data_IF_597769735470
#
_entry.id   IF_597769735470
#
_cell.length_a   1.000
_cell.length_b   1.000
_cell.length_c   1.000
_cell.angle_alpha   90.00
_cell.angle_beta   90.00
_cell.angle_gamma   90.00
#
_symmetry.space_group_name_H-M   'P 1'
#
loop_
_entity.id
_entity.type
_entity.pdbx_description
1 polymer ?
#
# COMPACT_ATOMS: atom_id res chain seq x y z
N UNK A 1 22.98 -15.64 10.01
CA UNK A 1 21.64 -15.52 11.08
C UNK A 1 20.91 -15.12 9.48
N UNK A 2 19.66 -15.15 9.74
CA UNK A 2 18.57 -15.12 8.56
C UNK A 2 18.17 -13.89 9.55
N UNK A 3 17.48 -13.33 8.39
CA UNK A 3 17.04 -11.77 8.82
C UNK A 3 15.68 -12.22 9.42
N UNK A 4 15.31 -11.82 10.47
CA UNK A 4 13.87 -11.52 11.68
C UNK A 4 13.04 -10.10 10.88
N UNK A 5 11.85 -10.22 10.93
CA UNK A 5 10.59 -9.29 10.39
C UNK A 5 10.75 -8.54 12.05
N UNK A 6 10.14 -7.11 11.99
CA UNK A 6 10.15 -6.51 13.50
C UNK A 6 8.65 -6.88 14.10
N UNK A 7 7.53 -7.61 12.95
CA UNK A 7 6.66 -7.85 13.43
C UNK A 7 6.20 -9.76 14.01
N UNK A 8 7.95 -10.39 14.13
CA UNK A 8 8.29 -11.43 14.55
C UNK A 8 8.88 -11.11 15.41
N UNK A 9 8.95 -10.28 16.53
CA UNK A 9 10.14 -10.56 17.51
C UNK A 9 9.38 -11.21 18.74
N UNK A 10 9.97 -11.94 19.54
CA UNK A 10 9.59 -12.42 20.59
C UNK A 10 10.80 -12.10 21.71
N UNK A 11 10.38 -12.06 22.92
CA UNK A 11 11.34 -11.50 24.40
C UNK A 11 11.57 -12.90 24.28
N UNK A 12 13.61 -12.98 24.49
CA UNK A 12 14.71 -13.92 25.03
C UNK A 12 15.28 -14.36 23.39
N UNK A 13 14.61 -13.59 22.52
CA UNK A 13 15.64 -14.57 21.42
C UNK A 13 16.55 -13.81 20.30
N UNK A 14 17.57 -14.37 20.08
CA UNK A 14 18.78 -13.46 19.64
C UNK A 14 17.84 -13.16 17.72
N UNK A 15 18.32 -12.13 17.44
CA UNK A 15 17.72 -11.48 16.28
C UNK A 15 18.79 -10.58 15.06
N UNK A 16 18.56 -10.74 13.53
CA UNK A 16 19.02 -9.98 12.99
C UNK A 16 18.14 -9.51 11.96
N UNK A 17 18.49 -7.97 12.66
CA UNK A 17 17.25 -7.24 11.32
C UNK A 17 17.79 -6.17 10.08
N UNK A 18 17.78 -5.80 9.71
CA UNK A 18 17.99 -5.39 8.49
C UNK A 18 16.85 -3.89 8.33
N UNK A 19 16.97 -2.35 8.69
CA UNK A 19 15.68 -1.63 8.17
C UNK A 19 16.50 0.07 8.45
N UNK A 20 15.75 0.76 8.08
CA UNK A 20 16.31 2.32 7.76
C UNK A 20 16.34 2.76 9.54
N UNK A 21 17.05 3.57 9.84
CA UNK A 21 16.57 4.49 10.96
C UNK A 21 15.71 5.51 10.94
N UNK A 22 14.40 5.34 11.72
CA UNK A 22 13.28 6.37 11.49
C UNK A 22 13.46 7.22 12.22
N UNK A 23 14.12 7.08 13.70
CA UNK A 23 14.57 8.02 14.72
C UNK A 23 15.58 7.59 15.66
N UNK A 24 16.38 8.54 16.20
CA UNK A 24 17.66 8.51 16.80
C UNK A 24 18.02 9.60 17.80
N UNK A 25 17.80 8.61 19.16
CA UNK A 25 18.08 9.92 20.46
C UNK A 25 19.65 9.33 21.05
N UNK A 26 20.26 10.35 21.27
CA UNK A 26 21.98 9.81 21.53
C UNK A 26 21.79 10.93 23.26
N UNK A 27 22.04 9.70 23.84
CA UNK A 27 22.55 10.05 25.31
C UNK A 27 24.04 9.53 25.52
N UNK A 28 25.03 10.19 26.31
CA UNK A 28 26.69 9.87 26.51
C UNK A 28 27.21 8.48 26.41
N UNK A 29 26.07 7.80 27.12
CA UNK A 29 26.34 6.10 27.11
C UNK A 29 25.54 5.58 26.26
N UNK A 30 24.61 5.81 25.84
CA UNK A 30 23.13 4.89 25.45
C UNK A 30 23.22 5.87 24.16
N UNK A 31 22.63 5.14 22.74
CA UNK A 31 21.57 5.35 22.08
C UNK A 31 20.30 4.76 21.51
N UNK A 32 19.34 5.24 21.33
CA UNK A 32 18.27 4.74 21.59
C UNK A 32 17.68 4.50 19.85
N UNK A 33 17.01 3.96 19.43
CA UNK A 33 17.42 3.81 17.62
C UNK A 33 15.78 3.65 17.58
N UNK A 34 15.01 3.92 16.93
CA UNK A 34 14.12 3.47 15.96
C UNK A 34 13.99 2.64 14.88
N UNK A 35 14.16 1.82 14.68
CA UNK A 35 14.29 0.95 13.44
C UNK A 35 12.94 0.46 12.93
N UNK A 36 12.85 0.75 11.54
CA UNK A 36 11.74 0.56 11.02
C UNK A 36 11.93 -0.49 9.29
N UNK A 37 11.52 -1.08 9.55
CA UNK A 37 11.28 -2.35 8.31
C UNK A 37 9.76 -2.06 7.65
N UNK A 38 9.59 -3.03 6.62
CA UNK A 38 8.10 -3.53 6.38
C UNK A 38 6.84 -3.66 6.80
N UNK A 39 7.34 -4.51 8.24
CA UNK A 39 6.35 -4.60 9.27
C UNK A 39 6.45 -3.99 10.64
N UNK A 40 6.99 -2.83 10.83
CA UNK A 40 6.63 -2.23 11.98
C UNK A 40 8.29 -0.98 12.04
N UNK A 41 8.02 -1.16 13.70
CA UNK A 41 9.07 -0.02 14.22
C UNK A 41 9.13 -0.59 15.56
N UNK A 42 10.44 -0.82 15.68
CA UNK A 42 11.12 -1.13 17.30
C UNK A 42 11.83 -0.14 17.70
N UNK A 43 12.08 -0.28 18.97
CA UNK A 43 12.96 0.42 19.72
C UNK A 43 14.45 -0.26 19.86
N UNK A 44 15.25 -0.16 19.20
CA UNK A 44 16.87 -0.87 19.43
C UNK A 44 17.60 0.04 20.54
N UNK A 45 18.33 -0.49 21.54
CA UNK A 45 19.51 0.25 22.73
C UNK A 45 20.97 -0.29 22.60
N UNK A 46 21.58 0.88 21.39
CA UNK A 46 22.69 0.56 21.57
C UNK A 46 23.68 1.56 22.66
N UNK A 47 24.41 1.01 23.41
CA UNK A 47 25.56 0.88 24.49
C UNK A 47 26.37 1.28 24.26
N UNK A 48 27.53 2.33 24.89
CA UNK A 48 28.37 2.59 24.55
C UNK A 48 29.18 1.32 24.78
N UNK A 49 30.89 1.42 23.86
CA UNK A 49 31.26 0.05 23.74
C UNK A 49 30.65 -1.26 23.00
N UNK A 50 29.38 -1.28 22.42
CA UNK A 50 28.90 -2.02 21.32
C UNK A 50 29.43 -1.75 19.93
N UNK A 51 29.51 -2.29 19.28
CA UNK A 51 30.24 -2.49 18.01
C UNK A 51 29.16 -2.01 17.29
N UNK A 52 29.59 -0.30 16.21
CA UNK A 52 29.23 0.16 16.07
C UNK A 52 28.15 1.52 16.66
N UNK A 53 28.60 1.67 17.94
CA UNK A 53 28.10 2.68 18.61
C UNK A 53 28.36 3.59 18.46
N UNK A 54 29.81 3.94 17.44
CA UNK A 54 30.33 5.39 17.11
C UNK A 54 30.23 5.77 15.41
N UNK A 55 29.40 4.97 14.96
CA UNK A 55 29.02 5.21 13.58
C UNK A 55 27.95 6.62 13.68
N UNK A 56 28.11 6.76 12.76
CA UNK A 56 27.33 8.44 12.43
C UNK A 56 26.13 8.04 11.77
N UNK A 57 25.02 8.07 12.39
CA UNK A 57 23.73 7.50 12.17
C UNK A 57 22.78 9.14 11.54
N UNK A 58 22.25 9.19 10.04
CA UNK A 58 21.27 9.63 10.02
C UNK A 58 20.33 9.14 9.86
N UNK A 59 18.85 9.68 9.88
CA UNK A 59 17.55 9.48 9.82
C UNK A 59 17.75 8.91 8.26
N UNK A 60 16.78 7.64 8.50
CA UNK A 60 16.58 6.67 6.91
C UNK A 60 18.01 6.25 6.34
N UNK A 61 18.94 6.53 7.39
CA UNK A 61 20.30 5.71 7.20
C UNK A 61 19.84 3.75 7.52
N UNK A 62 20.59 3.05 6.16
CA UNK A 62 20.15 1.61 5.90
C UNK A 62 21.61 1.08 7.14
N UNK A 63 20.64 0.23 7.73
CA UNK A 63 21.54 -0.29 8.78
C UNK A 63 21.47 -1.82 9.17
N UNK A 64 22.46 -3.02 9.40
CA UNK A 64 21.95 -4.25 10.06
C UNK A 64 22.12 -4.13 11.75
N UNK A 65 21.35 -4.77 12.37
CA UNK A 65 21.75 -5.17 13.86
C UNK A 65 21.41 -6.34 14.01
N UNK A 66 22.35 -6.83 15.38
CA UNK A 66 21.70 -7.86 15.81
C UNK A 66 21.78 -7.65 17.50
N UNK A 67 21.33 -8.55 17.96
CA UNK A 67 20.83 -8.25 19.14
C UNK A 67 19.76 -9.14 19.92
N UNK A 68 19.29 -9.31 21.17
CA UNK A 68 18.53 -10.07 21.65
C UNK A 68 17.51 -9.26 21.80
N UNK A 69 15.97 -9.90 21.86
CA UNK A 69 14.89 -8.95 22.35
C UNK A 69 14.49 -9.14 23.89
N UNK A 70 14.05 -8.18 24.65
CA UNK A 70 13.72 -8.11 25.75
C UNK A 70 12.18 -7.39 25.74
N UNK A 71 11.63 -8.35 26.96
CA UNK A 71 10.54 -7.32 27.69
C UNK A 71 10.58 -6.19 27.92
N UNK A 72 9.86 -4.87 27.57
CA UNK A 72 10.32 -3.57 28.04
C UNK A 72 8.73 -2.88 27.76
N UNK A 73 8.47 -1.83 28.62
CA UNK A 73 7.13 -1.13 28.54
C UNK A 73 7.08 0.21 28.03
N UNK A 74 6.92 0.48 26.87
CA UNK A 74 6.82 1.28 25.89
C UNK A 74 5.82 2.62 25.82
N UNK A 75 5.97 4.07 25.50
CA UNK A 75 5.08 4.65 25.62
C UNK A 75 5.02 5.32 24.40
N UNK A 76 6.36 5.29 23.60
CA UNK A 76 6.03 5.77 22.10
C UNK A 76 5.24 5.22 21.04
N UNK A 77 4.25 6.56 21.11
CA UNK A 77 3.40 6.25 19.74
C UNK A 77 3.77 5.76 18.52
N UNK A 78 4.99 5.74 18.19
CA UNK A 78 5.55 5.42 16.70
C UNK A 78 5.82 3.79 16.93
N UNK A 79 6.03 3.51 17.94
CA UNK A 79 6.52 1.95 17.79
C UNK A 79 4.94 1.46 17.36
N UNK A 80 5.87 -0.15 16.67
CA UNK A 80 4.60 -0.96 16.32
C UNK A 80 4.37 -1.89 17.97
N UNK A 81 5.46 -2.69 17.91
CA UNK A 81 5.35 -3.30 19.25
C UNK A 81 5.95 -2.34 20.30
N UNK A 82 5.17 -2.45 21.29
CA UNK A 82 5.43 -1.17 23.00
C UNK A 82 5.79 -2.51 24.14
N UNK A 83 5.82 -3.91 23.90
CA UNK A 83 6.44 -4.84 25.23
C UNK A 83 7.26 -5.07 24.61
N UNK A 84 8.21 -4.44 23.85
CA UNK A 84 9.61 -5.14 23.35
C UNK A 84 10.54 -4.53 22.55
N UNK A 85 11.70 -4.38 23.60
CA UNK A 85 13.09 -3.58 22.76
C UNK A 85 14.49 -4.70 22.34
N UNK A 86 15.17 -4.04 21.63
CA UNK A 86 15.87 -4.84 20.98
C UNK A 86 17.01 -3.99 22.05
N UNK A 87 18.29 -5.33 22.97
CA UNK A 87 20.06 -5.33 23.10
C UNK A 87 20.07 -5.25 22.23
N UNK A 88 21.05 -4.37 21.60
CA UNK A 88 22.57 -4.12 20.34
C UNK A 88 22.96 -5.06 20.85
N UNK A 89 23.80 -6.36 19.97
CA UNK A 89 24.86 -6.69 20.55
C UNK A 89 26.28 -6.31 19.32
N UNK A 90 25.68 -5.22 18.08
CA UNK A 90 26.10 -4.97 16.87
C UNK A 90 25.43 -4.22 16.19
N UNK A 91 25.77 -3.31 15.47
CA UNK A 91 25.35 -2.33 14.50
C UNK A 91 26.17 -2.09 13.25
N UNK A 92 25.53 -2.55 12.31
CA UNK A 92 26.44 -1.94 11.04
C UNK A 92 25.99 -1.02 10.19
N UNK A 93 26.33 0.03 9.99
CA UNK A 93 25.95 0.94 8.83
C UNK A 93 25.99 0.27 6.94
N UNK A 94 25.00 -0.10 6.64
CA UNK A 94 25.40 0.02 5.33
C UNK A 94 25.26 1.10 4.22
N UNK A 95 24.45 2.09 4.62
CA UNK A 95 23.98 3.21 3.82
C UNK A 95 23.91 4.28 4.47
N UNK A 96 24.53 5.32 4.94
CA UNK A 96 24.03 6.44 5.25
C UNK A 96 23.31 7.43 4.48
N UNK A 97 22.21 8.10 5.11
CA UNK A 97 21.47 8.59 4.36
C UNK A 97 21.81 10.20 3.89
N UNK A 98 21.59 11.05 3.09
CA UNK A 98 21.95 12.41 3.45
C UNK A 98 20.86 12.95 3.87
N UNK A 99 20.78 14.26 3.73
CA UNK A 99 19.60 15.15 4.59
C UNK A 99 18.63 14.66 3.23
N UNK A 100 17.51 14.36 3.91
CA UNK A 100 16.01 13.85 3.04
C UNK A 100 15.21 15.46 2.80
N UNK A 101 14.84 15.46 1.53
CA UNK A 101 14.18 16.59 1.03
C UNK A 101 12.40 16.41 1.46
N UNK A 102 12.02 15.38 2.18
CA UNK A 102 11.13 15.56 2.86
C UNK A 102 10.99 14.71 4.25
N UNK A 103 10.83 14.84 5.25
CA UNK A 103 11.05 14.05 6.68
C UNK A 103 9.37 13.18 6.22
N UNK A 104 10.31 11.60 7.06
CA UNK A 104 9.73 10.25 6.49
C UNK A 104 8.57 10.33 8.15
N UNK A 105 9.78 10.75 9.20
CA UNK A 105 8.33 10.48 10.75
C UNK A 105 7.86 11.45 10.70
N UNK A 106 6.95 11.77 11.63
CA UNK A 106 5.89 12.51 11.92
C UNK A 106 5.87 14.28 12.37
N UNK A 107 7.26 14.13 12.84
CA UNK A 107 7.87 15.27 13.56
C UNK A 107 8.09 16.63 13.07
N UNK A 108 8.06 16.89 12.05
CA UNK A 108 7.94 18.08 10.97
C UNK A 108 6.54 18.31 10.43
N UNK A 109 6.70 19.37 9.71
CA UNK A 109 5.82 20.31 8.94
C UNK A 109 5.61 19.21 7.52
N UNK A 110 4.26 18.89 7.44
CA UNK A 110 3.55 18.18 6.11
C UNK A 110 3.96 18.50 4.83
N UNK A 111 4.75 17.84 3.89
CA UNK A 111 4.92 18.69 2.52
C UNK A 111 3.76 18.58 1.81
N UNK A 112 3.96 19.32 1.05
CA UNK A 112 2.66 19.70 -0.31
C UNK A 112 2.68 18.44 -0.96
N UNK A 113 1.51 18.13 -1.60
CA UNK A 113 1.42 17.18 -2.25
C UNK A 113 2.49 16.97 -3.61
N UNK A 114 2.52 17.80 -4.02
CA UNK A 114 3.44 18.33 -5.21
C UNK A 114 5.32 17.70 -4.85
N UNK A 115 5.04 18.56 -3.79
CA UNK A 115 7.12 17.62 -3.38
C UNK A 115 6.65 16.18 -2.92
N UNK A 116 5.47 15.65 -2.13
CA UNK A 116 5.51 14.61 -1.73
C UNK A 116 5.60 13.22 -3.15
N UNK A 117 4.91 13.74 -4.33
CA UNK A 117 4.86 12.73 -5.50
C UNK A 117 6.37 13.10 -5.76
N UNK A 118 7.27 14.12 -6.28
CA UNK A 118 8.64 13.98 -6.79
C UNK A 118 9.49 13.27 -5.80
N UNK A 119 9.10 13.13 -4.23
CA UNK A 119 9.70 12.44 -3.52
C UNK A 119 9.12 11.09 -2.78
N UNK A 120 8.06 10.35 -3.96
CA UNK A 120 7.40 9.84 -3.50
C UNK A 120 7.56 7.94 -2.86
N UNK A 121 9.29 7.65 -3.31
CA UNK A 121 9.95 6.70 -2.66
C UNK A 121 10.41 6.92 -0.87
N UNK A 122 10.34 7.93 -0.64
CA UNK A 122 10.11 8.52 1.02
C UNK A 122 8.87 8.65 1.49
N UNK A 123 8.28 9.26 0.82
CA UNK A 123 6.43 9.70 1.07
C UNK A 123 5.70 8.59 1.08
N UNK A 124 6.08 6.94 0.56
CA UNK A 124 5.40 5.98 1.16
C UNK A 124 5.87 5.05 2.03
N UNK A 125 7.21 5.62 2.91
CA UNK A 125 7.90 5.39 4.02
C UNK A 125 7.31 5.56 5.37
N UNK A 126 6.21 6.65 4.78
CA UNK A 126 5.39 7.21 6.25
C UNK A 126 4.31 6.13 6.43
N UNK A 127 4.35 5.56 7.41
CA UNK A 127 3.42 4.35 8.19
C UNK A 127 2.03 4.67 7.60
N UNK A 128 1.28 6.00 7.68
CA UNK A 128 -0.56 6.43 6.87
C UNK A 128 -0.14 6.05 5.66
N UNK A 129 0.94 6.73 4.75
CA UNK A 129 0.67 6.67 3.39
C UNK A 129 0.97 4.83 2.66
N UNK A 130 2.06 4.32 3.82
CA UNK A 130 1.82 3.03 3.56
C UNK A 130 1.11 1.63 3.64
N UNK A 131 -0.19 2.84 4.60
CA UNK A 131 -1.68 1.89 4.83
C UNK A 131 -2.15 1.98 3.94
N UNK A 132 -2.43 3.20 2.73
CA UNK A 132 -3.13 3.08 2.12
C UNK A 132 -2.76 1.75 1.08
N UNK A 133 -1.67 1.99 0.59
CA UNK A 133 -1.32 0.83 -0.27
C UNK A 133 -1.52 -0.56 -0.12
N UNK A 134 -1.38 -0.75 1.48
CA UNK A 134 -1.69 -2.40 1.48
C UNK A 134 -3.25 -2.18 2.17
N UNK A 135 -3.86 -1.42 2.41
CA UNK A 135 -5.46 -1.52 1.99
C UNK A 135 -6.09 -1.95 0.40
N UNK A 136 -5.47 -0.92 -0.28
CA UNK A 136 -5.83 -0.96 -1.79
C UNK A 136 -5.64 -2.05 -2.53
N UNK A 137 -4.30 -3.10 -1.52
CA UNK A 137 -3.81 -4.27 -2.93
C UNK A 137 -5.07 -5.29 -2.00
N UNK A 138 -5.38 -5.26 -0.45
CA UNK A 138 -6.62 -6.05 0.03
C UNK A 138 -7.33 -5.76 -0.97
N UNK A 139 -8.07 -4.75 -1.18
CA UNK A 139 -9.43 -4.09 -1.76
C UNK A 139 -9.34 -5.21 -3.25
N UNK A 140 -8.16 -4.84 -3.73
CA UNK A 140 -8.21 -5.80 -5.44
C UNK A 140 -8.28 -7.25 -5.06
N UNK A 141 -7.08 -7.86 -4.01
CA UNK A 141 -7.58 -9.18 -3.64
C UNK A 141 -9.17 -9.38 -3.53
N UNK A 142 -9.56 -8.88 -2.60
CA UNK A 142 -10.74 -9.03 -2.30
C UNK A 142 -12.10 -9.58 -3.55
N UNK A 143 -11.72 -8.45 -4.22
CA UNK A 143 -12.40 -8.54 -5.84
C UNK A 143 -11.73 -9.72 -6.59
N UNK A 144 -10.75 -10.09 -6.76
CA UNK A 144 -10.19 -11.33 -7.37
C UNK A 144 -11.03 -12.50 -6.69
N UNK A 145 -10.36 -12.63 -5.43
CA UNK A 145 -10.86 -13.56 -4.54
C UNK A 145 -12.73 -14.13 -4.80
N UNK A 146 -13.09 -12.73 -4.37
CA UNK A 146 -14.95 -12.89 -5.04
C UNK A 146 -15.50 -13.84 -6.19
N UNK A 147 -14.87 -12.35 -7.29
CA UNK A 147 -15.16 -13.38 -8.55
C UNK A 147 -14.58 -14.36 -9.13
N UNK A 148 -13.36 -14.41 -8.82
CA UNK A 148 -13.19 -16.34 -8.96
C UNK A 148 -13.92 -17.37 -8.03
N UNK A 149 -14.48 -16.99 -6.88
CA UNK A 149 -14.86 -18.01 -6.08
C UNK A 149 -16.57 -17.98 -6.54
N UNK A 150 -16.97 -17.16 -7.34
CA UNK A 150 -18.11 -17.16 -7.97
C UNK A 150 -18.46 -17.97 -9.72
N UNK A 151 -17.38 -17.92 -10.11
CA UNK A 151 -16.69 -18.69 -11.50
C UNK A 151 -16.41 -18.06 -12.37
N UNK A 152 -16.19 -16.65 -12.26
CA UNK A 152 -15.91 -15.94 -13.31
C UNK A 152 -14.58 -15.99 -13.49
N UNK A 153 -14.14 -15.99 -15.07
CA UNK A 153 -12.87 -15.67 -15.63
C UNK A 153 -12.42 -14.49 -15.54
N UNK A 154 -11.23 -14.15 -15.01
CA UNK A 154 -10.45 -12.80 -15.44
C UNK A 154 -9.75 -12.89 -16.46
N UNK A 155 -10.24 -12.12 -17.25
CA UNK A 155 -9.64 -11.27 -18.65
C UNK A 155 -8.77 -10.24 -18.91
N UNK A 156 -7.68 -10.01 -19.67
CA UNK A 156 -7.33 -9.21 -19.56
C UNK A 156 -6.91 -8.12 -21.23
N UNK A 157 -7.82 -7.18 -21.16
CA UNK A 157 -8.32 -6.14 -22.09
C UNK A 157 -7.07 -5.23 -22.50
N UNK A 158 -7.07 -5.11 -23.84
CA UNK A 158 -5.83 -4.36 -23.98
C UNK A 158 -5.85 -2.95 -23.68
N UNK A 159 -4.97 -2.23 -23.43
CA UNK A 159 -4.67 -0.70 -22.62
C UNK A 159 -4.62 0.34 -23.81
N UNK A 160 -4.31 -0.05 -25.06
CA UNK A 160 -3.97 0.35 -26.50
C UNK A 160 -5.30 0.37 -27.44
N UNK A 161 -5.73 1.03 -27.93
CA UNK A 161 -6.98 0.47 -28.60
C UNK A 161 -7.36 1.65 -29.88
N UNK A 162 -8.11 1.10 -30.80
CA UNK A 162 -8.00 1.66 -32.01
C UNK A 162 -9.30 2.67 -32.61
N UNK A 163 -10.22 2.89 -31.00
CA UNK A 163 -11.63 3.59 -30.91
C UNK A 163 -12.05 3.92 -29.54
N UNK A 164 -12.91 4.73 -30.20
CA UNK A 164 -13.73 5.15 -28.32
C UNK A 164 -14.18 3.59 -28.14
N UNK A 165 -14.16 3.24 -26.61
CA UNK A 165 -14.98 2.66 -26.27
C UNK A 165 -16.29 3.00 -25.53
N UNK A 166 -16.33 4.18 -25.43
CA UNK A 166 -17.38 4.70 -24.68
C UNK A 166 -17.71 6.48 -25.50
N UNK A 167 -19.21 6.58 -25.14
CA UNK A 167 -19.42 8.45 -25.69
C UNK A 167 -19.08 9.24 -24.72
N UNK A 168 -18.85 10.15 -25.35
CA UNK A 168 -18.64 11.66 -24.68
C UNK A 168 -17.85 11.87 -23.52
N UNK A 169 -16.60 11.27 -24.11
CA UNK A 169 -15.42 11.29 -22.87
C UNK A 169 -14.43 11.97 -24.43
N UNK A 170 -13.16 12.59 -23.79
CA UNK A 170 -11.64 12.99 -24.50
C UNK A 170 -11.20 11.59 -24.48
N UNK A 171 -10.77 11.45 -25.52
CA UNK A 171 -9.60 10.43 -25.57
C UNK A 171 -7.84 11.25 -25.41
N UNK A 172 -7.40 10.22 -24.73
CA UNK A 172 -5.65 10.64 -25.39
C UNK A 172 -5.02 9.60 -26.41
N UNK A 173 -4.79 10.31 -27.40
CA UNK A 173 -4.27 9.85 -28.68
C UNK A 173 -2.94 9.81 -28.08
N UNK A 174 -2.09 8.49 -29.08
CA UNK A 174 -0.85 8.03 -28.94
C UNK A 174 -0.74 7.55 -30.33
N UNK A 175 0.33 8.04 -30.85
CA UNK A 175 1.27 7.43 -32.08
C UNK A 175 1.46 6.26 -31.59
N UNK A 176 0.81 5.32 -32.63
CA UNK A 176 0.96 4.03 -32.68
C UNK A 176 1.83 3.93 -34.51
N UNK A 177 3.01 3.90 -34.57
CA UNK A 177 4.00 3.77 -35.72
C UNK A 177 3.28 4.57 -36.73
N UNK A 178 2.68 4.12 -37.64
CA UNK A 178 1.85 5.49 -38.37
C UNK A 178 0.27 5.31 -38.45
N UNK A 179 0.05 4.87 -37.56
CA UNK A 179 -1.50 4.98 -36.94
C UNK A 179 -2.00 5.71 -35.91
N UNK A 180 -3.00 6.35 -36.24
CA UNK A 180 -3.29 6.45 -34.55
C UNK A 180 -4.27 5.47 -33.78
N UNK A 181 -3.86 5.56 -32.37
CA UNK A 181 -4.41 4.75 -31.34
C UNK A 181 -4.79 6.08 -30.61
N UNK A 182 -5.64 4.91 -29.11
CA UNK A 182 -6.04 5.53 -27.70
C UNK A 182 -5.78 4.87 -27.05
N UNK A 183 -5.67 5.58 -25.36
CA UNK A 183 -5.37 4.89 -24.28
C UNK A 183 -7.14 4.41 -23.99
N UNK A 184 -7.49 3.37 -23.78
CA UNK A 184 -8.32 3.02 -23.14
C UNK A 184 -9.66 3.54 -22.37
N UNK A 185 -10.85 3.71 -22.62
CA UNK A 185 -11.27 4.45 -21.31
C UNK A 185 -11.79 3.40 -20.64
N UNK A 186 -12.39 2.67 -20.84
CA UNK A 186 -13.39 1.11 -19.97
C UNK A 186 -12.93 -0.14 -21.21
N UNK A 187 -12.71 -1.25 -20.31
CA UNK A 187 -12.62 -2.37 -21.46
C UNK A 187 -13.89 -2.97 -22.24
N UNK A 188 -15.13 -1.91 -21.90
CA UNK A 188 -16.67 -2.23 -22.10
C UNK A 188 -16.74 -3.38 -23.62
N UNK A 189 -16.00 -3.05 -24.44
CA UNK A 189 -15.89 -3.91 -25.85
C UNK A 189 -15.47 -5.00 -25.77
N UNK A 190 -14.23 -5.25 -25.12
CA UNK A 190 -13.40 -6.66 -24.71
C UNK A 190 -14.45 -7.50 -23.83
N UNK A 191 -14.74 -6.59 -22.74
CA UNK A 191 -15.68 -7.88 -21.72
C UNK A 191 -17.00 -8.46 -22.31
N UNK A 192 -17.81 -7.95 -22.78
CA UNK A 192 -19.08 -8.38 -23.50
C UNK A 192 -18.74 -9.24 -24.84
N UNK A 193 -17.65 -8.83 -26.28
CA UNK A 193 -16.89 -10.07 -26.38
C UNK A 193 -16.53 -11.06 -25.55
N UNK A 194 -15.98 -11.07 -24.64
CA UNK A 194 -15.52 -12.47 -24.08
C UNK A 194 -16.82 -13.32 -23.10
N UNK A 195 -17.58 -12.19 -22.83
CA UNK A 195 -18.90 -12.82 -21.95
C UNK A 195 -19.86 -13.87 -23.05
N UNK A 196 -19.67 -13.40 -24.53
CA UNK A 196 -20.25 -13.58 -25.45
C UNK A 196 -19.72 -15.62 -25.03
N UNK A 197 -18.73 -15.75 -25.04
CA UNK A 197 -17.99 -17.12 -24.95
C UNK A 197 -18.12 -17.76 -22.90
N UNK A 198 -17.81 -16.91 -22.46
CA UNK A 198 -17.39 -17.10 -21.26
C UNK A 198 -17.99 -16.95 -20.50
N UNK A 199 -19.11 -16.62 -20.49
CA UNK A 199 -20.37 -16.12 -19.93
C UNK A 199 -19.94 -15.21 -18.57
N UNK A 200 -19.68 -15.72 -17.50
CA UNK A 200 -19.13 -14.41 -16.57
C UNK A 200 -17.74 -13.75 -16.83
N UNK A 201 -17.38 -12.63 -16.97
CA UNK A 201 -16.24 -12.83 -16.57
C UNK A 201 -15.70 -11.05 -16.18
N UNK A 202 -14.18 -10.88 -15.77
CA UNK A 202 -14.16 -10.33 -14.79
C UNK A 202 -12.65 -9.27 -15.14
N UNK A 203 -12.10 -8.24 -14.76
CA UNK A 203 -11.36 -7.47 -15.08
C UNK A 203 -10.75 -6.69 -14.04
N UNK A 204 -9.57 -6.24 -13.46
CA UNK A 204 -8.55 -5.36 -12.87
C UNK A 204 -7.42 -4.66 -13.45
N UNK A 205 -8.48 -3.55 -14.82
CA UNK A 205 -7.48 -2.84 -15.72
C UNK A 205 -7.28 -1.63 -15.48
N UNK A 206 -5.96 -0.87 -15.87
CA UNK A 206 -5.70 0.48 -15.67
C UNK A 206 -6.80 1.66 -17.15
N UNK A 207 -7.53 2.39 -17.06
CA UNK A 207 -8.25 3.14 -17.49
C UNK A 207 -7.81 4.89 -17.97
N UNK A 208 -8.34 5.42 -19.15
CA UNK A 208 -7.55 6.61 -18.90
C UNK A 208 -8.74 7.58 -19.33
N UNK A 209 -9.26 8.59 -19.04
CA UNK A 209 -10.33 9.62 -19.28
C UNK A 209 -9.26 10.96 -19.53
N UNK A 210 -9.33 11.44 -20.45
CA UNK A 210 -8.76 12.63 -21.18
C UNK A 210 -9.36 14.17 -20.62
N UNK A 211 -9.95 14.06 -19.64
CA UNK A 211 -10.95 14.70 -18.42
C UNK A 211 -10.11 15.68 -18.39
N UNK A 212 -10.36 17.19 -18.18
CA UNK A 212 -9.29 18.29 -17.64
C UNK A 212 -10.02 18.73 -16.14
N UNK A 213 -9.68 18.05 -15.39
CA UNK A 213 -10.60 18.24 -14.57
C UNK A 213 -9.33 18.68 -13.15
N UNK A 214 -9.50 19.73 -12.68
CA UNK A 214 -8.10 19.38 -11.49
C UNK A 214 -8.88 19.83 -9.86
N UNK A 215 -9.70 18.35 -9.66
CA UNK A 215 -10.35 18.52 -8.20
C UNK A 215 -9.38 16.99 -7.58
N UNK A 216 -10.00 16.90 -5.83
CA UNK A 216 -9.52 15.76 -5.40
C UNK A 216 -10.05 14.68 -5.74
N UNK A 217 -11.24 14.97 -6.74
CA UNK A 217 -11.87 13.36 -6.99
C UNK A 217 -11.97 13.02 -8.34
N UNK A 218 -11.35 14.08 -9.24
CA UNK A 218 -11.36 13.58 -10.73
C UNK A 218 -9.54 12.92 -10.87
N UNK A 219 -9.43 12.08 -11.36
CA UNK A 219 -8.07 11.71 -11.71
C UNK A 219 -8.03 11.33 -13.41
N UNK A 220 -6.93 10.89 -14.10
CA UNK A 220 -7.22 11.06 -15.98
C UNK A 220 -6.71 9.68 -16.01
N UNK A 221 -5.87 9.00 -15.08
CA UNK A 221 -5.96 7.47 -14.96
C UNK A 221 -6.28 6.60 -13.57
N UNK A 222 -7.43 5.53 -13.72
CA UNK A 222 -7.80 5.15 -13.34
C UNK A 222 -7.41 3.72 -12.96
N UNK A 223 -7.71 2.79 -12.28
CA UNK A 223 -7.50 0.94 -11.54
C UNK A 223 -8.76 1.56 -11.36
N UNK A 224 -9.81 0.60 -12.89
CA UNK A 224 -11.32 0.41 -12.99
C UNK A 224 -11.07 -1.26 -12.16
N UNK A 225 -11.76 -1.93 -11.77
CA UNK A 225 -12.64 -3.20 -11.66
C UNK A 225 -13.63 -3.47 -12.25
N UNK A 226 -14.24 -4.07 -13.15
CA UNK A 226 -15.37 -4.42 -14.11
C UNK A 226 -15.86 -6.41 -13.88
N UNK A 227 -17.07 -6.20 -14.39
CA UNK A 227 -17.55 -7.73 -14.42
C UNK A 227 -18.14 -7.29 -15.70
N UNK A 228 -18.48 -8.38 -16.71
CA UNK A 228 -19.34 -8.57 -17.57
C UNK A 228 -20.34 -10.27 -17.41
N UNK A 229 -21.47 -10.29 -17.51
CA UNK A 229 -22.41 -11.29 -16.87
C UNK A 229 -23.10 -11.56 -18.21
N UNK A 230 -23.70 -12.82 -18.63
CA UNK A 230 -24.14 -13.27 -19.47
C UNK A 230 -25.69 -13.62 -18.94
N UNK A 231 -26.73 -13.66 -19.42
CA UNK A 231 -28.15 -14.49 -19.00
C UNK A 231 -28.56 -13.59 -17.72
N UNK A 232 -28.29 -12.78 -16.95
CA UNK A 232 -28.97 -12.04 -16.19
C UNK A 232 -29.67 -10.44 -16.55
N UNK A 233 -30.40 -10.45 -15.73
CA UNK A 233 -30.61 -8.93 -15.64
C UNK A 233 -30.49 -8.13 -14.77
N UNK A 234 -30.29 -6.54 -14.71
CA UNK A 234 -29.93 -5.52 -14.02
C UNK A 234 -29.94 -5.76 -12.05
N UNK A 235 -31.09 -6.21 -12.24
CA UNK A 235 -31.21 -6.82 -10.38
C UNK A 235 -30.04 -7.57 -10.04
N UNK A 236 -29.31 -8.67 -10.92
CA UNK A 236 -28.75 -9.57 -10.73
C UNK A 236 -27.76 -9.35 -10.44
N UNK A 237 -26.97 -8.10 -11.76
CA UNK A 237 -25.79 -7.55 -11.68
C UNK A 237 -25.65 -6.46 -10.35
N UNK A 238 -26.75 -5.56 -9.71
CA UNK A 238 -26.68 -5.37 -8.55
C UNK A 238 -26.19 -6.31 -7.17
N UNK A 239 -26.88 -7.29 -7.36
CA UNK A 239 -26.83 -8.35 -6.08
C UNK A 239 -25.27 -8.89 -6.12
N UNK A 240 -24.57 -8.89 -7.46
CA UNK A 240 -23.06 -9.49 -7.17
C UNK A 240 -22.33 -8.14 -7.12
N UNK A 241 -22.69 -6.53 -7.07
CA UNK A 241 -22.12 -5.65 -6.97
C UNK A 241 -22.25 -5.49 -5.50
N UNK A 242 -23.25 -5.98 -4.87
CA UNK A 242 -23.76 -5.43 -3.15
C UNK A 242 -22.67 -6.67 -2.59
N UNK A 243 -22.94 -7.83 -2.98
CA UNK A 243 -21.89 -8.81 -2.48
C UNK A 243 -20.38 -8.93 -2.47
N UNK A 244 -19.99 -8.67 -3.86
CA UNK A 244 -18.46 -8.05 -3.26
C UNK A 244 -18.04 -6.87 -3.14
N UNK A 245 -18.52 -6.39 -2.65
CA UNK A 245 -18.50 -4.32 -1.84
C UNK A 245 -18.75 -4.87 -0.52
N UNK A 246 -19.70 -6.23 0.23
CA UNK A 246 -19.45 -6.59 1.36
C UNK A 246 -18.55 -7.21 1.46
N UNK A 247 -18.21 -8.20 0.65
CA UNK A 247 -17.00 -9.22 0.72
C UNK A 247 -15.71 -8.52 1.25
N UNK A 248 -15.14 -7.65 -0.19
CA UNK A 248 -14.19 -6.22 -0.04
C UNK A 248 -14.25 -5.31 1.66
N UNK A 249 -14.95 -5.34 2.10
CA UNK A 249 -15.07 -4.69 3.65
C UNK A 249 -14.89 -5.52 4.36
N UNK A 250 -15.65 -6.76 4.31
CA UNK A 250 -15.45 -7.68 5.42
C UNK A 250 -14.03 -8.20 5.30
N UNK A 251 -13.23 -8.70 4.78
CA UNK A 251 -11.95 -8.55 4.33
C UNK A 251 -11.00 -7.85 4.63
N UNK A 252 -11.04 -6.21 4.47
CA UNK A 252 -10.43 -5.48 4.84
C UNK A 252 -10.40 -5.26 6.37
N UNK A 253 -11.39 -5.28 6.93
CA UNK A 253 -11.98 -5.41 8.46
C UNK A 253 -10.83 -6.53 9.20
N UNK A 254 -11.16 -7.77 8.14
CA UNK A 254 -10.22 -8.64 8.73
C UNK A 254 -8.75 -8.42 9.22
N UNK A 255 -8.24 -7.87 7.75
CA UNK A 255 -6.73 -8.38 7.58
C UNK A 255 -6.24 -6.87 7.48
N UNK A 256 -7.11 -5.74 7.59
CA UNK A 256 -6.36 -4.38 7.70
C UNK A 256 -6.57 -3.64 8.94
N UNK A 257 -6.79 -4.39 10.21
CA UNK A 257 -7.54 -3.58 11.75
C UNK A 257 -6.06 -2.69 12.20
N UNK A 258 -5.00 -3.17 11.18
CA UNK A 258 -3.99 -2.07 11.54
C UNK A 258 -3.55 -0.76 11.03
N UNK A 259 -3.94 -0.86 10.01
CA UNK A 259 -3.98 0.32 9.23
C UNK A 259 -5.13 0.74 9.04
N UNK A 260 -6.46 0.56 9.61
CA UNK A 260 -7.56 1.07 9.52
C UNK A 260 -7.33 2.13 11.00
N UNK A 261 -6.71 1.53 12.03
CA UNK A 261 -6.33 2.49 13.25
C UNK A 261 -5.54 3.68 12.98
N UNK A 262 -4.20 2.75 12.23
CA UNK A 262 -3.38 3.74 11.94
C UNK A 262 -3.99 5.53 11.31
N UNK A 263 -5.11 5.21 10.55
CA UNK A 263 -5.84 5.92 9.91
C UNK A 263 -6.90 6.89 10.34
N UNK A 264 -7.24 6.41 11.37
CA UNK A 264 -8.34 6.91 12.26
C UNK A 264 -9.85 6.50 11.73
N UNK A 265 -10.03 5.51 10.63
CA UNK A 265 -10.88 5.05 9.79
C UNK A 265 -11.82 3.80 10.39
N UNK A 266 -13.02 4.20 10.48
CA UNK A 266 -14.09 3.54 11.16
C UNK A 266 -15.12 3.01 9.58
N UNK A 267 -14.50 1.85 9.24
CA UNK A 267 -15.05 1.43 7.81
C UNK A 267 -16.34 0.30 8.59
N UNK A 268 -17.30 0.33 7.94
CA UNK A 268 -18.73 -0.59 8.32
C UNK A 268 -18.63 -1.22 6.99
N UNK A 269 -19.53 -2.53 7.35
CA UNK A 269 -20.22 -3.26 5.86
C UNK A 269 -21.19 -2.42 5.66
N UNK A 270 -21.67 -1.94 4.20
CA UNK A 270 -22.38 -1.41 3.92
C UNK A 270 -23.67 -2.07 3.86
N UNK A 271 -24.79 -1.45 3.85
CA UNK A 271 -26.02 -2.21 3.73
C UNK A 271 -26.69 -1.53 2.27
N UNK A 272 -26.91 -2.44 1.36
CA UNK A 272 -27.22 -2.00 -0.60
C UNK A 272 -28.79 -1.19 -0.06
N UNK A 273 -29.01 -0.37 -0.92
CA UNK A 273 -30.64 0.69 -0.83
C UNK A 273 -30.38 0.59 -2.55
N UNK A 274 -31.38 -0.09 -2.89
CA UNK A 274 -32.24 -0.07 -4.06
C UNK A 274 -32.80 1.60 -4.08
N UNK A 275 -32.58 2.05 -4.80
CA UNK A 275 -33.52 3.34 -5.28
C UNK A 275 -34.49 3.01 -6.29
N UNK A 276 -35.76 3.57 -6.34
CA UNK A 276 -36.31 2.97 -7.45
C UNK A 276 -36.82 4.95 -8.26
#
# INVERSE_FOLDING_TARGET
MERTYISDLKPGKDIFLQGWVHDIRSLAKMKFILLRDSSGIVQCVLKQGTNGFNEELTLESVVEITGKVKSAKLTNEELTLKNVEVDVSELKLLNKAEELPIQVNEKGAGAELPTRLDNRSLDVRKPKIAAIFKIQSIVINGFREFFYGKGFVEIQPPGIIATSTEGGTDLFEVKYFDKKAYLAQSPQLYKQLMAISLEKVFSTSTVWRAEKHDTTKHINEIRQMDIEVAFIDDKGVMKYLEEAVQHIARKVLKECKEELNLLGVKLEVPKAKYLT
#
